data_IF_431359168225
#
_entry.id   IF_431359168225
#
_cell.length_a   1.000
_cell.length_b   1.000
_cell.length_c   1.000
_cell.angle_alpha   90.00
_cell.angle_beta   90.00
_cell.angle_gamma   90.00
#
_symmetry.space_group_name_H-M   'P 1'
#
loop_
_entity.id
_entity.type
_entity.pdbx_description
1 polymer ?
#
# COMPACT_ATOMS: atom_id res chain seq x y z
N UNK A 1 2.79 7.58 27.54
CA UNK A 1 2.98 7.64 26.52
C UNK A 1 1.81 7.14 25.52
N UNK A 2 0.74 7.45 25.27
CA UNK A 2 -0.28 6.49 24.71
C UNK A 2 0.10 5.70 23.44
N UNK A 3 0.13 4.93 22.95
CA UNK A 3 -0.17 3.59 21.89
C UNK A 3 -0.44 4.63 20.87
N UNK A 4 -1.01 5.02 20.28
CA UNK A 4 -1.29 5.64 19.49
C UNK A 4 0.19 7.12 19.07
N UNK A 5 0.41 7.77 19.96
CA UNK A 5 1.41 8.36 19.96
C UNK A 5 2.94 7.80 19.07
N UNK A 6 3.15 6.45 20.17
CA UNK A 6 4.50 5.56 20.23
C UNK A 6 4.58 5.15 18.41
N UNK A 7 2.99 4.09 18.01
CA UNK A 7 3.11 3.76 16.53
C UNK A 7 3.48 5.53 15.41
N UNK A 8 2.33 6.54 16.13
CA UNK A 8 2.87 7.28 15.41
C UNK A 8 4.32 7.64 15.21
N UNK A 9 5.63 7.77 16.28
CA UNK A 9 6.74 8.03 15.88
C UNK A 9 7.28 7.00 15.51
N UNK A 10 6.91 5.91 15.04
CA UNK A 10 7.58 4.63 14.71
C UNK A 10 7.29 4.78 13.05
N UNK A 11 6.28 5.19 12.36
CA UNK A 11 5.75 4.97 10.99
C UNK A 11 6.38 6.46 10.53
N UNK A 12 6.71 7.86 11.64
CA UNK A 12 7.95 8.79 11.30
C UNK A 12 8.70 8.55 11.13
N UNK A 13 9.50 7.84 11.97
CA UNK A 13 10.86 6.99 11.28
C UNK A 13 11.36 6.13 10.38
N UNK A 14 10.38 5.41 10.46
CA UNK A 14 10.17 4.45 8.85
C UNK A 14 10.01 5.18 7.88
N UNK A 15 9.32 6.65 7.47
CA UNK A 15 9.40 7.67 6.43
C UNK A 15 10.57 7.71 6.05
N UNK A 16 11.20 8.63 7.55
CA UNK A 16 12.47 9.18 7.40
C UNK A 16 13.30 8.11 6.52
N UNK A 17 13.60 6.90 7.20
CA UNK A 17 14.66 5.88 7.01
C UNK A 17 14.15 5.68 4.89
N UNK A 18 12.98 5.26 5.03
CA UNK A 18 12.83 4.84 3.33
C UNK A 18 13.97 6.48 2.45
N UNK A 19 12.95 7.52 3.23
CA UNK A 19 13.45 8.96 1.73
C UNK A 19 15.10 8.65 2.30
N UNK A 20 15.54 8.59 3.31
CA UNK A 20 17.10 8.46 3.78
C UNK A 20 17.58 7.75 2.58
N UNK A 21 16.82 6.51 2.58
CA UNK A 21 17.97 5.31 1.56
C UNK A 21 17.50 5.42 0.13
N UNK A 22 16.85 6.27 -0.07
CA UNK A 22 16.39 6.37 -1.18
C UNK A 22 14.82 5.85 -1.88
N UNK A 23 14.71 4.83 -0.89
CA UNK A 23 13.63 4.31 -1.54
C UNK A 23 11.77 5.14 -1.33
N UNK A 24 12.31 5.90 -1.10
CA UNK A 24 10.69 7.23 -0.75
C UNK A 24 10.81 8.13 -2.16
N UNK A 25 10.36 7.22 -3.35
CA UNK A 25 10.39 8.59 -4.41
C UNK A 25 9.66 9.46 -4.36
N UNK A 26 8.62 9.04 -4.35
CA UNK A 26 7.46 9.98 -3.58
C UNK A 26 6.80 9.89 -1.74
N UNK A 27 5.95 10.31 -1.21
CA UNK A 27 6.30 10.28 -0.17
C UNK A 27 4.81 11.69 0.68
N UNK A 28 4.09 11.40 1.57
CA UNK A 28 3.46 11.95 2.70
C UNK A 28 3.41 11.34 3.64
N UNK A 29 3.94 12.06 4.89
CA UNK A 29 4.38 11.89 6.26
C UNK A 29 3.10 11.53 6.71
N UNK A 30 3.02 10.69 7.91
CA UNK A 30 1.98 10.30 8.93
C UNK A 30 1.46 11.33 9.91
N UNK A 31 0.36 11.47 9.76
CA UNK A 31 -0.39 12.08 10.53
C UNK A 31 -1.22 11.62 11.62
N UNK A 32 -1.68 12.16 12.65
CA UNK A 32 -3.07 11.86 13.23
C UNK A 32 -3.84 12.88 12.92
N UNK A 33 -5.31 11.89 12.90
CA UNK A 33 -6.67 12.47 12.63
C UNK A 33 -7.54 11.85 13.51
N UNK A 34 -7.80 12.17 14.63
CA UNK A 34 -8.92 11.65 16.11
C UNK A 34 -7.94 10.72 16.06
N UNK A 35 -8.85 9.53 16.25
CA UNK A 35 -8.67 8.13 16.47
C UNK A 35 -7.28 7.37 15.67
N UNK A 36 -7.66 7.87 14.46
CA UNK A 36 -6.50 7.35 13.01
C UNK A 36 -5.38 7.75 13.00
N UNK A 37 -4.32 6.97 12.45
CA UNK A 37 -3.57 7.30 12.10
C UNK A 37 -2.87 7.27 10.23
N UNK A 38 -2.83 8.19 9.66
CA UNK A 38 -3.30 8.29 8.12
C UNK A 38 -2.31 8.54 7.28
N UNK A 39 -2.33 9.63 6.18
CA UNK A 39 -1.11 10.54 6.12
C UNK A 39 -1.63 11.79 5.43
N UNK A 40 -1.08 12.53 4.91
CA UNK A 40 -0.84 13.70 4.49
C UNK A 40 -2.16 13.21 3.36
N UNK A 41 -3.17 14.24 2.92
CA UNK A 41 -3.98 13.84 1.85
C UNK A 41 -5.08 12.69 2.15
N UNK A 42 -4.79 12.04 2.59
CA UNK A 42 -5.46 11.09 3.46
C UNK A 42 -7.25 11.45 2.82
N UNK A 43 -7.74 10.10 1.53
CA UNK A 43 -9.19 10.17 1.22
C UNK A 43 -9.41 8.40 1.48
N UNK A 44 -10.65 8.21 1.70
CA UNK A 44 -11.14 6.97 1.89
C UNK A 44 -12.01 6.96 0.13
N UNK A 45 -11.28 5.82 0.05
CA UNK A 45 -11.73 5.11 -1.21
C UNK A 45 -11.98 4.39 -1.16
N UNK A 46 -12.00 3.74 -0.12
CA UNK A 46 -12.76 1.92 -0.33
C UNK A 46 -14.37 1.77 -0.81
N UNK A 47 -14.78 2.24 -0.86
CA UNK A 47 -16.62 2.47 -1.12
C UNK A 47 -16.34 2.90 -3.05
N UNK A 48 -15.96 3.24 -3.57
CA UNK A 48 -15.42 3.62 -5.11
C UNK A 48 -14.82 2.47 -5.85
N UNK A 49 -13.72 1.33 -4.69
CA UNK A 49 -12.76 0.92 -5.73
C UNK A 49 -13.54 -0.88 -5.57
N UNK A 50 -14.96 -1.65 -4.90
CA UNK A 50 -15.26 -2.21 -4.69
C UNK A 50 -15.44 -3.11 -6.40
N UNK A 51 -15.76 -2.40 -7.28
CA UNK A 51 -15.85 -3.01 -8.98
C UNK A 51 -14.87 -2.84 -9.96
N UNK A 52 -13.67 -1.76 -9.22
CA UNK A 52 -12.85 -1.33 -10.28
C UNK A 52 -12.06 -2.58 -10.65
N UNK A 53 -11.21 -2.50 -11.81
CA UNK A 53 -9.63 -3.25 -12.00
C UNK A 53 -8.67 -2.72 -11.38
N UNK A 54 -7.66 -3.55 -11.44
CA UNK A 54 -6.28 -2.82 -10.65
C UNK A 54 -5.79 -2.37 -11.07
N UNK A 55 -5.89 -1.56 -12.36
CA UNK A 55 -5.06 -0.72 -12.79
C UNK A 55 -5.75 0.68 -12.82
N UNK A 56 -7.29 0.58 -12.52
CA UNK A 56 -7.71 1.87 -12.14
C UNK A 56 -7.73 1.97 -10.89
N UNK A 57 -7.81 0.99 -10.10
CA UNK A 57 -7.37 1.24 -8.57
C UNK A 57 -6.18 1.78 -8.34
N UNK A 58 -5.41 1.51 -8.78
CA UNK A 58 -3.76 1.71 -8.80
C UNK A 58 -3.71 3.37 -9.28
N UNK A 59 -4.20 3.44 -10.31
CA UNK A 59 -4.22 5.20 -10.85
C UNK A 59 -4.71 5.97 -10.24
N UNK A 60 -5.85 5.44 -9.65
CA UNK A 60 -6.90 6.71 -8.68
C UNK A 60 -5.76 6.77 -7.45
N UNK A 61 -5.00 5.88 -6.53
CA UNK A 61 -4.61 5.97 -5.47
C UNK A 61 -3.39 7.07 -6.30
N UNK A 62 -2.71 6.56 -7.07
CA UNK A 62 -1.59 7.32 -7.23
C UNK A 62 -1.70 9.05 -8.18
N UNK A 63 -3.05 8.87 -8.21
CA UNK A 63 -3.26 10.18 -9.21
C UNK A 63 -3.75 10.99 -7.38
N UNK A 64 -4.22 10.73 -7.17
CA UNK A 64 -4.47 11.70 -5.63
C UNK A 64 -3.41 11.70 -4.70
N UNK A 65 -2.28 11.37 -5.02
CA UNK A 65 -1.22 10.45 -3.83
C UNK A 65 -1.72 10.45 -2.98
N UNK A 66 -2.74 9.13 -2.84
CA UNK A 66 -3.65 8.78 -1.35
C UNK A 66 -1.92 7.53 -0.95
N UNK A 67 -1.53 7.58 -0.20
CA UNK A 67 -0.40 6.82 -0.29
C UNK A 67 0.79 7.58 1.29
N UNK A 68 1.33 6.62 2.03
CA UNK A 68 2.24 6.71 2.34
C UNK A 68 3.71 7.20 1.81
N UNK A 69 4.26 6.42 1.04
CA UNK A 69 5.76 5.97 -0.02
C UNK A 69 4.90 5.50 -1.32
N UNK A 70 5.36 6.45 -2.31
CA UNK A 70 5.90 5.57 -3.49
C UNK A 70 7.39 5.02 -3.49
N UNK A 71 7.33 3.94 -3.97
CA UNK A 71 8.62 3.26 -4.36
C UNK A 71 9.61 3.57 -5.56
N UNK A 72 10.41 3.64 -6.13
CA UNK A 72 11.08 3.87 -7.12
C UNK A 72 10.44 3.01 -8.56
N UNK A 73 10.05 1.82 -8.43
CA UNK A 73 9.73 1.22 -9.05
C UNK A 73 8.35 0.94 -9.39
N UNK A 74 7.34 2.35 -8.57
CA UNK A 74 6.16 2.38 -8.76
C UNK A 74 5.31 1.93 -7.83
N UNK A 75 5.85 0.74 -6.89
CA UNK A 75 4.87 0.20 -5.59
C UNK A 75 4.90 1.49 -5.14
N UNK A 76 3.27 1.57 -4.34
CA UNK A 76 2.65 1.86 -3.30
C UNK A 76 2.39 1.36 -1.75
N UNK A 77 2.72 2.34 -0.73
CA UNK A 77 2.32 1.20 0.35
C UNK A 77 1.59 2.68 1.11
N UNK A 78 0.42 1.75 2.13
CA UNK A 78 -0.28 2.17 2.63
C UNK A 78 -0.29 1.89 4.18
N UNK A 79 0.17 2.77 5.14
CA UNK A 79 0.12 2.37 6.32
C UNK A 79 -1.39 3.38 7.10
N UNK A 80 -2.19 2.41 7.88
CA UNK A 80 -3.12 2.95 8.53
C UNK A 80 -3.65 2.15 9.73
N UNK A 81 -3.59 2.97 10.84
CA UNK A 81 -3.67 2.32 12.25
C UNK A 81 -5.14 2.94 12.73
N UNK A 82 -5.93 2.72 13.59
CA UNK A 82 -7.17 3.08 14.11
C UNK A 82 -7.06 2.51 15.75
N UNK A 83 -7.15 3.61 16.29
CA UNK A 83 -7.17 3.68 17.90
C UNK A 83 -8.44 4.32 19.12
N UNK A 84 -8.50 3.30 20.01
CA UNK A 84 -9.50 3.73 20.28
C UNK A 84 -9.87 5.51 21.33
N UNK A 85 -10.76 5.86 21.49
CA UNK A 85 -10.74 7.44 21.70
C UNK A 85 -10.05 8.23 22.87
N UNK A 86 -9.59 6.82 23.79
CA UNK A 86 -8.00 7.23 25.03
C UNK A 86 -6.69 7.21 24.02
N UNK A 87 -6.61 6.60 22.75
CA UNK A 87 -5.31 5.96 22.15
C UNK A 87 -4.15 5.11 22.92
N UNK A 88 -4.98 4.58 23.65
CA UNK A 88 -4.30 3.73 24.46
C UNK A 88 -4.41 2.24 24.25
N UNK A 89 -5.51 1.43 23.36
CA UNK A 89 -5.23 0.38 22.21
C UNK A 89 -5.74 0.75 20.88
N UNK A 90 -4.96 -0.34 20.38
CA UNK A 90 -5.29 -0.04 18.46
C UNK A 90 -6.39 -1.30 18.47
N UNK A 91 -7.16 -0.76 17.34
CA UNK A 91 -8.62 -1.11 17.10
C UNK A 91 -8.31 -1.74 15.56
N UNK A 92 -7.95 -1.43 14.92
CA UNK A 92 -7.46 -2.13 13.62
C UNK A 92 -6.18 -1.45 12.80
N UNK A 93 -6.13 -2.43 11.65
CA UNK A 93 -4.81 -1.52 11.04
C UNK A 93 -5.05 -1.70 9.72
N UNK A 94 -4.46 -1.36 8.59
CA UNK A 94 -4.91 -1.93 7.35
C UNK A 94 -3.51 -1.41 6.63
N UNK A 95 -2.47 -2.52 6.31
CA UNK A 95 -1.23 -2.31 6.13
C UNK A 95 -0.91 -3.10 4.35
N UNK A 96 -0.88 -1.93 3.34
CA UNK A 96 -1.03 -2.30 1.73
C UNK A 96 -0.02 -2.03 1.32
N UNK A 97 0.63 -3.03 -0.06
CA UNK A 97 1.22 -3.09 -0.73
C UNK A 97 0.76 -2.73 -2.46
N UNK A 98 0.81 -2.39 -2.94
CA UNK A 98 0.04 -1.79 -4.65
C UNK A 98 1.28 -1.97 -5.38
N UNK A 99 1.58 -3.40 -6.04
CA UNK A 99 2.93 -2.91 -7.24
C UNK A 99 2.34 -2.46 -8.54
N UNK A 100 3.10 -1.80 -9.13
CA UNK A 100 2.63 -1.00 -10.28
C UNK A 100 2.13 -1.71 -11.46
N UNK A 101 0.92 -1.64 -11.82
CA UNK A 101 0.55 -2.96 -13.08
C UNK A 101 1.34 -2.13 -14.43
N UNK A 102 1.97 -0.87 -14.31
CA UNK A 102 3.04 -0.82 -15.67
C UNK A 102 4.13 -1.09 -15.62
N UNK A 103 4.91 -2.11 -16.73
CA UNK A 103 6.14 -3.08 -17.28
C UNK A 103 6.82 -1.87 -18.26
N UNK A 104 6.89 -0.57 -18.22
CA UNK A 104 6.99 0.54 -18.55
C UNK A 104 8.66 0.52 -18.07
N UNK A 105 8.93 0.63 -16.58
CA UNK A 105 10.19 0.55 -16.18
C UNK A 105 11.05 -0.49 -16.48
N UNK A 106 10.61 -2.29 -16.56
CA UNK A 106 11.17 -3.24 -17.21
C UNK A 106 11.31 -2.40 -19.30
N UNK A 107 11.02 -2.10 -19.94
CA UNK A 107 10.78 -2.13 -21.12
C UNK A 107 11.44 -0.91 -21.20
N UNK A 108 11.29 0.13 -20.52
CA UNK A 108 12.98 1.38 -20.50
C UNK A 108 14.12 0.88 -20.37
N UNK A 109 14.62 0.03 -19.33
CA UNK A 109 15.64 -0.21 -18.76
C UNK A 109 15.75 -1.68 -18.78
N UNK A 110 15.98 -2.62 -19.37
CA UNK A 110 15.93 -4.06 -18.93
C UNK A 110 17.18 -4.27 -18.42
N UNK A 111 18.29 -3.63 -18.20
CA UNK A 111 19.65 -4.28 -17.59
C UNK A 111 19.32 -4.05 -16.10
N UNK A 112 18.43 -2.71 -15.64
CA UNK A 112 18.28 -2.69 -13.88
C UNK A 112 17.33 -4.18 -13.84
N UNK A 113 16.86 -5.02 -14.70
CA UNK A 113 16.16 -6.34 -14.35
C UNK A 113 17.32 -7.50 -14.85
N UNK A 114 18.23 -7.00 -15.29
CA UNK A 114 19.38 -8.29 -16.27
C UNK A 114 19.81 -9.55 -14.95
N UNK A 115 19.14 -9.52 -14.24
CA UNK A 115 19.91 -10.43 -13.01
C UNK A 115 19.45 -12.09 -13.56
N UNK A 116 18.44 -12.53 -14.12
CA UNK A 116 18.02 -13.39 -14.69
C UNK A 116 17.38 -13.60 -15.82
N UNK A 117 17.57 -14.06 -17.09
CA UNK A 117 16.58 -14.77 -17.78
C UNK A 117 14.98 -15.13 -17.23
N UNK A 118 14.93 -15.80 -16.39
CA UNK A 118 14.14 -15.96 -15.79
C UNK A 118 12.67 -15.30 -15.51
N UNK A 119 13.20 -14.02 -14.85
CA UNK A 119 12.60 -12.63 -14.27
C UNK A 119 11.79 -12.05 -15.71
N UNK A 120 12.70 -12.01 -16.74
CA UNK A 120 11.87 -11.21 -18.03
C UNK A 120 10.96 -12.45 -18.66
N UNK A 121 11.08 -13.46 -18.71
CA UNK A 121 10.15 -14.64 -18.99
C UNK A 121 8.99 -14.69 -18.25
N UNK A 122 9.12 -14.80 -16.71
CA UNK A 122 7.82 -14.25 -15.87
C UNK A 122 7.08 -13.07 -15.92
N UNK A 123 7.74 -12.22 -16.22
CA UNK A 123 7.22 -10.48 -16.15
C UNK A 123 6.67 -10.86 -17.88
N UNK A 124 6.84 -11.49 -18.92
CA UNK A 124 6.64 -11.15 -20.75
C UNK A 124 5.13 -11.80 -20.45
N UNK A 125 4.78 -13.18 -19.71
CA UNK A 125 3.45 -14.06 -18.95
C UNK A 125 2.67 -13.61 -18.79
N UNK A 126 2.55 -11.73 -18.55
CA UNK A 126 0.85 -11.83 -18.09
C UNK A 126 0.73 -11.94 -16.32
N UNK A 127 2.17 -11.50 -15.58
CA UNK A 127 2.35 -11.98 -13.97
C UNK A 127 1.56 -10.88 -13.50
N UNK A 128 0.08 -11.12 -13.64
CA UNK A 128 -1.25 -10.17 -12.77
C UNK A 128 -0.20 -9.19 -11.76
N UNK A 129 -0.01 -8.02 -11.32
CA UNK A 129 0.29 -7.60 -9.81
C UNK A 129 -0.70 -8.04 -9.26
N UNK A 130 -0.26 -7.90 -7.94
CA UNK A 130 -1.02 -9.26 -6.81
C UNK A 130 -0.76 -7.69 -5.53
N UNK A 131 -1.79 -7.43 -5.49
CA UNK A 131 -2.08 -6.16 -4.10
C UNK A 131 -1.88 -7.46 -2.91
N UNK A 132 -0.70 -6.71 -2.05
CA UNK A 132 -0.70 -7.94 -0.43
C UNK A 132 -1.26 -6.50 0.19
N UNK A 133 -2.00 -7.26 0.88
CA UNK A 133 -2.79 -6.79 2.15
C UNK A 133 -3.04 -7.19 3.62
N UNK A 134 -2.54 -6.87 4.50
CA UNK A 134 -2.97 -7.30 5.52
C UNK A 134 -3.97 -6.59 6.61
N UNK A 135 -4.98 -6.36 7.22
CA UNK A 135 -5.66 -6.09 7.63
C UNK A 135 -6.04 -7.00 8.65
N UNK A 136 -6.19 -5.91 10.53
CA UNK A 136 -6.59 -6.36 11.44
C UNK A 136 -7.60 -5.59 11.64
N UNK A 137 -8.62 -6.23 12.77
CA UNK A 137 -9.95 -5.65 13.60
C UNK A 137 -9.92 -6.68 14.44
N UNK A 138 -10.11 -5.90 15.82
CA UNK A 138 -10.74 -6.43 17.04
C UNK A 138 -11.79 -6.48 17.26
N UNK A 139 -12.86 -6.40 16.47
CA UNK A 139 -14.09 -6.82 16.32
C UNK A 139 -14.42 -8.07 15.96
N UNK A 140 -14.45 -9.09 16.28
CA UNK A 140 -14.22 -10.50 15.81
C UNK A 140 -15.49 -10.81 14.72
N UNK A 141 -16.70 -9.58 15.32
CA UNK A 141 -17.62 -10.15 13.71
C UNK A 141 -17.03 -9.62 12.20
N UNK A 142 -15.81 -8.68 11.85
CA UNK A 142 -15.41 -8.07 11.35
C UNK A 142 -14.54 -9.05 10.94
N UNK A 143 -13.94 -10.33 11.01
CA UNK A 143 -12.58 -10.99 10.77
C UNK A 143 -12.49 -10.88 9.35
N UNK A 144 -12.24 -10.30 8.65
CA UNK A 144 -11.84 -10.28 7.19
C UNK A 144 -10.42 -11.13 6.93
N UNK A 145 -10.17 -12.58 6.93
CA UNK A 145 -9.00 -12.71 6.69
C UNK A 145 -8.59 -11.96 5.64
N UNK A 146 -7.19 -11.79 5.19
CA UNK A 146 -7.16 -11.26 4.08
C UNK A 146 -7.08 -12.13 2.92
N UNK A 147 -8.33 -12.07 2.48
CA UNK A 147 -8.54 -12.58 0.90
C UNK A 147 -6.90 -12.15 -0.04
N UNK A 148 -6.49 -13.41 -0.32
CA UNK A 148 -5.74 -13.04 -1.46
C UNK A 148 -6.52 -13.21 -2.61
N UNK A 149 -7.55 -11.79 -2.84
CA UNK A 149 -8.24 -12.34 -4.19
C UNK A 149 -7.71 -12.47 -5.23
N UNK A 150 -7.38 -13.95 -5.53
CA UNK A 150 -7.37 -14.51 -6.87
C UNK A 150 -7.88 -14.06 -7.57
N UNK A 151 -7.60 -12.91 -8.40
CA UNK A 151 -9.03 -12.25 -9.64
C UNK A 151 -9.27 -13.59 -10.17
N UNK A 152 -10.57 -14.01 -9.82
CA UNK A 152 -11.31 -14.97 -10.66
C UNK A 152 -10.82 -14.53 -12.09
N UNK A 153 -10.29 -15.36 -12.97
CA UNK A 153 -10.62 -15.02 -14.35
C UNK A 153 -11.44 -14.69 -15.09
N UNK A 154 -12.09 -13.66 -15.15
CA UNK A 154 -12.76 -13.07 -16.01
C UNK A 154 -12.95 -14.04 -17.22
N UNK A 155 -13.77 -15.14 -17.44
CA UNK A 155 -13.53 -16.02 -18.89
C UNK A 155 -14.65 -15.26 -19.50
N UNK A 156 -13.94 -14.79 -20.56
CA UNK A 156 -14.99 -13.66 -21.63
C UNK A 156 -16.08 -14.91 -21.97
#
# INVERSE_FOLDING_TARGET
MKEQEKVFRELKKVTRELIRCGLAEEYNYPVIQQMDIVWEKYQNISLYLRNMDYSTIYDEIEKNHNYNVKLPDGGIIQLMYRFNRTGKELISHRLGYYPSPSYELYQNDPELYDVDYIYGDILNKSVLPVIIRADYNRDPEHFHIPVIDRFSKSQS
#
